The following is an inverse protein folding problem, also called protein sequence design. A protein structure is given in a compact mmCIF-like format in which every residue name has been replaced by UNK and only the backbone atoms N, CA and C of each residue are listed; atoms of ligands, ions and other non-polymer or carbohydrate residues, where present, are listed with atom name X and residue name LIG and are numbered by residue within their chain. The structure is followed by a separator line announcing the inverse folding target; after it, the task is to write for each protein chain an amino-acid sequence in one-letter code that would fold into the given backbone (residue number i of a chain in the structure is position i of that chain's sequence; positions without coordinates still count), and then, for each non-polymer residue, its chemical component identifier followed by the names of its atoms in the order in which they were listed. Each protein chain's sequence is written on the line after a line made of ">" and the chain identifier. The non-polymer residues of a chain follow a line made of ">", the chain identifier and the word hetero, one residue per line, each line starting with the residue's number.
data_IF_465955920289
#
_entry.id   IF_465955920289
#
_cell.length_a   1.000
_cell.length_b   1.000
_cell.length_c   1.000
_cell.angle_alpha   90.00
_cell.angle_beta   90.00
_cell.angle_gamma   90.00
#
_symmetry.space_group_name_H-M   'P 1'
#
loop_
_entity.id
_entity.type
_entity.pdbx_description
1 polymer ?
#
# COMPACT_ATOMS: atom_id res chain seq x y z
N UNK A 1 1.64 -1.07 -15.90
CA UNK A 1 2.99 -0.12 -14.66
C UNK A 1 1.66 0.13 -13.43
N UNK A 2 1.93 0.31 -12.30
CA UNK A 2 1.08 0.54 -11.15
C UNK A 2 1.33 1.80 -11.15
N UNK A 3 0.33 3.22 -10.81
CA UNK A 3 1.18 4.52 -10.09
C UNK A 3 1.37 4.67 -8.76
N UNK A 4 2.02 5.61 -8.84
CA UNK A 4 2.62 5.85 -7.19
C UNK A 4 1.30 5.70 -6.20
N UNK A 5 0.12 6.49 -6.48
CA UNK A 5 -0.90 5.97 -6.01
C UNK A 5 -1.70 4.81 -5.69
N UNK A 6 -1.85 3.90 -6.46
CA UNK A 6 -1.89 2.30 -6.65
C UNK A 6 -1.01 1.79 -5.28
N UNK A 7 0.44 2.07 -5.74
CA UNK A 7 0.90 1.36 -4.76
C UNK A 7 1.24 1.74 -3.05
N UNK A 8 0.45 3.21 -3.20
CA UNK A 8 0.57 3.62 -2.11
C UNK A 8 -0.48 3.27 -1.21
N UNK A 9 -1.60 3.09 -2.33
CA UNK A 9 -3.24 2.61 -1.20
C UNK A 9 -3.15 0.73 -1.27
N UNK A 10 -1.96 0.29 -1.91
CA UNK A 10 -1.75 -1.23 -1.60
C UNK A 10 -0.72 -1.12 -0.10
N UNK A 11 0.13 -0.17 -0.19
CA UNK A 11 0.81 -0.50 0.94
C UNK A 11 -0.05 -0.58 2.25
N UNK A 12 -0.75 1.14 2.20
CA UNK A 12 -1.43 1.51 3.04
C UNK A 12 -2.85 -0.10 3.63
N UNK A 13 -3.13 -0.74 2.66
CA UNK A 13 -4.22 -1.84 2.41
C UNK A 13 -3.69 -2.93 3.55
N UNK A 14 -2.32 -3.14 2.74
CA UNK A 14 -1.46 -4.06 3.61
C UNK A 14 -1.47 -3.44 4.99
N UNK A 15 -0.65 -2.63 5.63
CA UNK A 15 -0.52 -2.60 7.15
C UNK A 15 -2.12 -2.29 7.36
N UNK A 16 -3.40 -2.22 6.85
CA UNK A 16 -4.17 -2.05 7.39
C UNK A 16 -4.91 -3.77 7.67
N UNK A 17 -4.55 -4.29 7.11
CA UNK A 17 -4.82 -6.27 6.46
C UNK A 17 -4.43 -6.78 8.26
N UNK A 18 -3.24 -5.94 8.72
CA UNK A 18 -2.24 -6.49 10.13
C UNK A 18 -2.78 -6.08 11.25
N UNK A 19 -3.57 -5.12 10.93
CA UNK A 19 -4.50 -4.36 12.59
C UNK A 19 -5.68 -5.44 12.39
N UNK A 20 -6.13 -5.29 14.22
CA UNK A 20 -7.12 -5.51 15.25
C UNK A 20 -8.27 -5.11 14.19
N UNK A 21 -8.63 -3.71 13.74
CA UNK A 21 -9.95 -3.67 12.98
C UNK A 21 -10.32 -4.04 12.00
N UNK A 22 -9.07 -4.83 11.14
CA UNK A 22 -9.23 -5.32 10.15
C UNK A 22 -9.76 -6.84 10.39
N UNK A 23 -9.05 -7.66 10.99
CA UNK A 23 -9.20 -8.85 11.24
C UNK A 23 -10.59 -9.09 12.09
N UNK A 24 -11.53 -7.85 12.86
CA UNK A 24 -12.81 -8.48 13.24
C UNK A 24 -13.76 -8.00 12.01
N UNK A 25 -13.85 -6.87 11.49
CA UNK A 25 -14.39 -6.61 10.13
C UNK A 25 -14.46 -7.55 8.83
N UNK A 26 -13.23 -8.64 8.63
CA UNK A 26 -12.81 -9.44 7.87
C UNK A 26 -13.66 -10.60 8.59
N UNK A 27 -13.92 -10.87 9.52
CA UNK A 27 -14.51 -12.03 10.09
C UNK A 27 -16.32 -11.42 10.02
N UNK A 28 -16.51 -10.03 10.49
CA UNK A 28 -18.12 -9.82 10.00
C UNK A 28 -18.21 -9.96 8.54
N UNK A 29 -17.45 -9.46 7.77
CA UNK A 29 -17.91 -9.54 6.33
C UNK A 29 -17.45 -11.28 5.86
N UNK A 30 -17.10 -12.09 6.20
CA UNK A 30 -16.63 -13.63 5.61
C UNK A 30 -18.18 -14.15 6.72
N UNK A 31 -18.76 -13.76 7.52
CA UNK A 31 -19.82 -14.29 8.49
C UNK A 31 -21.11 -13.96 7.53
N UNK A 32 -21.19 -12.71 7.30
CA UNK A 32 -22.21 -12.82 6.09
C UNK A 32 -22.22 -12.86 4.69
N UNK A 33 -20.89 -13.25 3.96
CA UNK A 33 -21.13 -13.59 2.83
C UNK A 33 -21.10 -15.17 2.82
N UNK A 34 -21.31 -15.97 3.97
CA UNK A 34 -21.69 -17.06 4.16
C UNK A 34 -23.22 -17.54 3.44
N UNK A 35 -23.92 -15.90 4.24
CA UNK A 35 -25.34 -16.22 4.03
C UNK A 35 -25.82 -15.38 2.72
N UNK A 36 -25.11 -14.15 2.58
CA UNK A 36 -25.66 -13.46 1.11
C UNK A 36 -25.48 -14.04 0.01
N UNK A 37 -26.22 -14.47 -0.87
CA UNK A 37 -26.11 -14.47 -2.46
C UNK A 37 -25.26 -13.47 -2.47
N UNK A 38 -25.22 -11.95 -2.21
CA UNK A 38 -24.28 -11.32 -3.14
C UNK A 38 -22.84 -10.86 -2.21
N UNK A 39 -21.97 -11.46 -2.50
CA UNK A 39 -20.45 -10.97 -1.13
C UNK A 39 -20.32 -10.21 -1.39
N UNK A 40 -19.93 -9.62 -0.01
CA UNK A 40 -19.35 -7.96 0.47
C UNK A 40 -18.24 -7.90 0.01
N UNK A 41 -17.30 -6.92 -0.18
CA UNK A 41 -16.38 -6.48 -0.03
C UNK A 41 -15.47 -6.63 0.40
N UNK A 42 -14.00 -6.87 0.55
CA UNK A 42 -12.69 -6.67 1.86
C UNK A 42 -13.04 -5.52 2.29
N UNK A 43 -13.04 -5.22 3.63
CA UNK A 43 -12.71 -4.43 4.20
C UNK A 43 -11.94 -3.13 3.52
N UNK A 44 -12.14 -1.79 3.10
CA UNK A 44 -10.93 -1.03 2.41
C UNK A 44 -10.46 -0.18 3.43
N UNK A 45 -8.82 0.06 3.61
CA UNK A 45 -8.62 1.03 4.21
C UNK A 45 -8.92 2.20 4.12
N UNK A 46 -9.70 2.65 3.13
CA UNK A 46 -10.30 4.01 2.72
C UNK A 46 -11.61 4.38 3.75
N UNK A 47 -12.08 3.77 4.16
CA UNK A 47 -13.40 3.21 4.58
C UNK A 47 -12.89 3.17 6.32
N UNK A 48 -11.95 3.49 6.99
CA UNK A 48 -11.48 3.46 8.02
C UNK A 48 -11.15 4.93 8.34
N UNK A 49 -10.99 5.98 7.40
CA UNK A 49 -10.51 7.31 8.18
C UNK A 49 -11.86 8.31 7.37
N UNK A 50 -11.82 9.25 7.88
CA UNK A 50 -12.06 10.49 6.89
C UNK A 50 -11.58 11.22 5.78
N UNK A 51 -12.28 11.33 4.49
CA UNK A 51 -11.22 11.12 3.46
C UNK A 51 -10.37 12.32 3.08
N UNK A 52 -10.19 13.56 3.95
CA UNK A 52 -9.12 14.63 4.44
C UNK A 52 -7.91 13.69 4.68
N UNK A 53 -7.86 13.15 5.84
CA UNK A 53 -7.07 12.05 6.30
C UNK A 53 -6.20 11.15 5.63
N UNK A 54 -7.18 10.27 4.91
CA UNK A 54 -7.22 9.50 3.78
C UNK A 54 -6.11 10.16 2.94
N UNK A 55 -6.41 11.27 2.05
CA UNK A 55 -5.68 12.25 1.20
C UNK A 55 -4.33 12.20 1.71
N UNK A 56 -3.84 12.55 2.58
CA UNK A 56 -2.92 13.51 3.10
C UNK A 56 -1.91 11.78 3.30
N UNK A 57 -2.44 11.14 3.67
CA UNK A 57 -1.65 9.96 4.30
C UNK A 57 -1.06 9.40 2.58
N UNK A 58 -2.55 9.38 1.82
CA UNK A 58 -1.62 8.54 0.47
C UNK A 58 -0.89 9.73 -0.12
N UNK A 59 -0.93 10.92 0.29
CA UNK A 59 0.55 12.38 -0.61
C UNK A 59 1.68 11.73 0.47
N UNK A 60 1.52 11.65 1.92
CA UNK A 60 2.68 11.16 2.61
C UNK A 60 3.37 9.77 2.00
N UNK A 61 2.25 9.09 2.03
CA UNK A 61 3.18 7.38 1.38
C UNK A 61 3.70 7.47 -0.16
N UNK A 62 2.98 8.53 -1.15
CA UNK A 62 3.63 8.54 -2.60
C UNK A 62 5.04 9.29 -2.24
N UNK A 63 5.22 9.97 -1.35
CA UNK A 63 6.30 10.87 -0.98
C UNK A 63 7.47 9.65 -1.14
N UNK A 64 7.15 9.09 0.17
CA UNK A 64 7.84 8.25 0.75
C UNK A 64 8.49 6.64 -0.46
N UNK A 65 7.71 6.53 -1.11
CA UNK A 65 7.64 5.58 -2.42
C UNK A 65 8.96 5.94 -3.08
N UNK A 66 8.48 7.41 -4.02
CA UNK A 66 8.98 7.75 -4.52
C UNK A 66 10.68 8.21 -3.99
N UNK A 67 10.99 9.00 -2.95
CA UNK A 67 12.19 8.84 -2.69
C UNK A 67 12.84 7.64 -2.17
N UNK A 68 12.14 6.53 -2.48
CA UNK A 68 12.80 5.20 -2.15
C UNK A 68 12.99 4.24 -3.35
N UNK A 69 12.25 4.89 -4.36
CA UNK A 69 12.45 4.94 -5.92
C UNK A 69 14.15 5.26 -6.13
N UNK A 70 13.93 6.65 -6.56
CA UNK A 70 15.08 7.51 -6.49
C UNK A 70 16.30 7.19 -5.58
N UNK A 71 16.17 6.54 -4.24
CA UNK A 71 17.19 5.94 -3.86
C UNK A 71 17.97 4.38 -4.64
N UNK A 72 16.84 4.15 -4.59
CA UNK A 72 17.32 2.31 -5.22
C UNK A 72 18.47 2.91 -6.47
N UNK A 73 17.30 3.68 -7.45
CA UNK A 73 17.95 3.90 -8.78
C UNK A 73 19.46 5.00 -8.77
N UNK A 74 19.92 5.99 -7.55
CA UNK A 74 21.00 5.51 -7.11
C UNK A 74 21.75 4.50 -7.01
N UNK A 75 21.60 3.48 -5.80
CA UNK A 75 22.33 2.73 -5.65
C UNK A 75 22.63 1.51 -7.01
N UNK A 76 21.65 1.53 -7.64
CA UNK A 76 21.99 0.54 -9.40
C UNK A 76 23.27 1.59 -9.52
N UNK A 77 23.02 2.95 -10.27
CA UNK A 77 24.26 3.68 -10.70
C UNK A 77 25.55 3.45 -10.40
N UNK A 78 25.65 3.32 -9.03
CA UNK A 78 26.93 3.71 -8.80
C UNK A 78 27.49 2.14 -8.21
N UNK A 79 26.86 0.89 -8.12
CA UNK A 79 26.83 0.15 -8.85
C UNK A 79 27.59 -0.57 -10.06
N UNK A 80 26.98 -0.31 -11.17
CA UNK A 80 27.08 -0.27 -12.36
C UNK A 80 28.68 0.98 -12.47
N UNK A 81 28.90 2.04 -11.59
CA UNK A 81 29.75 2.90 -12.52
C UNK A 81 31.18 2.10 -11.78
N UNK A 82 30.95 1.42 -10.55
CA UNK A 82 31.84 0.67 -9.81
C UNK A 82 32.36 -0.61 -10.58
N UNK A 83 31.42 -1.32 -10.99
CA UNK A 83 31.87 -2.39 -11.83
C UNK A 83 32.43 -1.84 -13.00
N UNK A 84 32.18 -0.76 -14.06
CA UNK A 84 32.96 -0.14 -15.11
C UNK A 84 34.30 0.46 -14.92
N UNK A 85 34.52 0.34 -13.25
CA UNK A 85 36.21 1.37 -13.12
C UNK A 85 37.00 -0.26 -12.51
N UNK A 86 36.60 -1.33 -12.02
CA UNK A 86 37.38 -2.53 -11.78
C UNK A 86 37.91 -3.21 -13.10
N UNK A 87 37.99 -2.63 -14.49
CA UNK A 87 37.81 -3.10 -15.91
C UNK A 87 39.95 -2.68 -16.21
#
# INVERSE_FOLDING_TARGET
>A
MKTLYQRAQEVAQEHYRKTRDYAFKSLSVSFRNVVLTNKLPEPSYEDTRPQSFYREEMIALMNLLHDEEIKNLKAQYEKEVQDDTEV
#
